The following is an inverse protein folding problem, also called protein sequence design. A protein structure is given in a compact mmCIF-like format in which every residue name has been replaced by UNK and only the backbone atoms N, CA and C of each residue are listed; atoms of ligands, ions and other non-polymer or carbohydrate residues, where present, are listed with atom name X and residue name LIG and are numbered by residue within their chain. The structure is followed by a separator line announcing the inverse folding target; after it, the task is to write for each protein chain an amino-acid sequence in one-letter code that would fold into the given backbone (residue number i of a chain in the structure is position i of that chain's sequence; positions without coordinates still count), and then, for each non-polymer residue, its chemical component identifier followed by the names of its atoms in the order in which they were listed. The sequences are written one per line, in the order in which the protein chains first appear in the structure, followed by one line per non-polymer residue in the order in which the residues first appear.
data_IF_491048750725
#
_entry.id   IF_491048750725
#
_cell.length_a   1.000
_cell.length_b   1.000
_cell.length_c   1.000
_cell.angle_alpha   90.00
_cell.angle_beta   90.00
_cell.angle_gamma   90.00
#
_symmetry.space_group_name_H-M   'P 1'
#
loop_
_entity.id
_entity.type
_entity.pdbx_description
1 polymer ?
#
# COMPACT_ATOMS: atom_id res chain seq x y z
N UNK A 1 1.46 26.83 -24.86
CA UNK A 1 0.31 27.20 -23.84
C UNK A 1 -0.06 25.95 -23.01
N UNK A 2 -1.06 25.74 -21.99
CA UNK A 2 -1.55 24.64 -21.34
C UNK A 2 -2.87 24.65 -21.70
N UNK A 3 -3.45 23.77 -22.89
CA UNK A 3 -4.26 23.21 -23.23
C UNK A 3 -5.43 22.63 -22.71
N UNK A 4 -6.64 22.74 -22.67
CA UNK A 4 -8.09 21.76 -21.73
C UNK A 4 -7.95 20.46 -21.70
N UNK A 5 -7.85 20.00 -20.89
CA UNK A 5 -8.07 18.50 -20.49
C UNK A 5 -9.16 18.10 -21.01
N UNK A 6 -9.15 17.04 -22.02
CA UNK A 6 -10.27 16.72 -22.73
C UNK A 6 -10.02 15.50 -22.41
N UNK A 7 -11.73 14.83 -21.84
CA UNK A 7 -11.89 13.86 -20.84
C UNK A 7 -12.49 13.01 -22.08
N UNK A 8 -12.33 11.14 -22.78
CA UNK A 8 -12.55 10.85 -23.65
C UNK A 8 -14.05 10.37 -22.69
N UNK A 9 -15.31 9.92 -23.28
CA UNK A 9 -16.43 9.21 -22.45
C UNK A 9 -16.04 7.94 -22.16
N UNK A 10 -16.10 7.79 -20.95
CA UNK A 10 -16.19 6.57 -19.73
C UNK A 10 -17.17 6.29 -19.40
N UNK A 11 -17.44 4.33 -19.16
CA UNK A 11 -18.36 4.46 -18.38
C UNK A 11 -18.35 4.42 -17.16
N UNK A 12 -17.18 4.28 -16.49
CA UNK A 12 -17.04 4.66 -14.73
C UNK A 12 -17.03 6.49 -14.92
N UNK A 13 -17.93 6.69 -14.36
CA UNK A 13 -18.53 8.25 -13.87
C UNK A 13 -17.96 9.21 -13.32
N UNK A 14 -17.59 7.86 -11.83
CA UNK A 14 -16.84 8.03 -10.61
C UNK A 14 -15.43 8.35 -10.95
N UNK A 15 -14.60 7.37 -11.70
CA UNK A 15 -13.12 7.76 -12.35
C UNK A 15 -12.95 8.92 -12.61
N UNK A 16 -14.34 9.43 -13.68
CA UNK A 16 -13.97 10.50 -14.44
C UNK A 16 -14.40 11.85 -13.40
N UNK A 17 -15.11 11.87 -12.28
CA UNK A 17 -15.08 12.92 -11.78
C UNK A 17 -13.82 13.06 -10.92
N UNK A 18 -13.39 12.03 -10.05
CA UNK A 18 -11.94 12.13 -9.49
C UNK A 18 -10.80 12.72 -10.48
N UNK A 19 -10.76 12.45 -11.63
CA UNK A 19 -10.00 12.77 -12.66
C UNK A 19 -10.34 14.48 -12.97
N UNK A 20 -11.37 15.12 -13.00
CA UNK A 20 -11.26 16.15 -12.80
C UNK A 20 -10.90 16.99 -12.09
N UNK A 21 -11.27 16.44 -10.43
CA UNK A 21 -11.43 16.86 -9.82
C UNK A 21 -9.46 17.38 -9.41
N UNK A 22 -8.92 16.55 -9.59
CA UNK A 22 -7.31 16.08 -9.79
C UNK A 22 -6.32 17.54 -11.04
N UNK A 23 -7.19 17.20 -12.23
CA UNK A 23 -6.31 18.27 -13.36
C UNK A 23 -7.25 19.71 -13.19
N UNK A 24 -7.39 19.82 -12.03
CA UNK A 24 -8.12 21.26 -12.04
C UNK A 24 -6.66 22.72 -12.13
N UNK A 25 -6.75 22.80 -13.25
CA UNK A 25 -5.89 24.13 -13.69
C UNK A 25 -5.88 25.39 -12.63
N UNK A 26 -6.22 25.83 -11.82
CA UNK A 26 -6.58 26.76 -10.95
C UNK A 26 -6.27 25.32 -9.53
N UNK A 27 -4.56 26.01 -8.93
CA UNK A 27 -4.42 24.95 -7.38
C UNK A 27 -5.00 25.28 -6.53
N UNK A 28 -6.13 26.75 -6.84
CA UNK A 28 -7.17 27.17 -5.33
C UNK A 28 -7.93 26.21 -5.72
N UNK A 29 -8.62 25.36 -6.89
CA UNK A 29 -10.00 24.76 -6.67
C UNK A 29 -10.13 23.54 -7.05
N UNK A 30 -8.54 22.98 -7.12
CA UNK A 30 -7.76 21.76 -6.95
C UNK A 30 -8.53 21.13 -5.95
N UNK A 31 -9.14 20.02 -5.60
CA UNK A 31 -9.04 18.85 -4.59
C UNK A 31 -8.43 18.35 -3.46
N UNK A 32 -7.86 18.86 -2.25
CA UNK A 32 -6.92 18.05 -0.98
C UNK A 32 -6.99 16.45 -1.63
N UNK A 33 -6.42 16.51 -0.77
CA UNK A 33 -5.84 15.11 -0.76
C UNK A 33 -6.93 14.31 -0.05
N UNK A 34 -7.36 15.08 1.19
CA UNK A 34 -8.37 14.53 2.15
C UNK A 34 -9.48 14.51 1.16
N UNK A 35 -9.90 15.49 0.75
CA UNK A 35 -11.06 15.64 -0.02
C UNK A 35 -11.10 14.28 -1.29
N UNK A 36 -10.02 14.00 -1.72
CA UNK A 36 -9.88 13.28 -2.81
C UNK A 36 -9.95 11.96 -1.87
N UNK A 37 -9.60 11.42 -1.16
CA UNK A 37 -9.59 10.16 0.02
C UNK A 37 -11.01 10.07 0.35
N UNK A 38 -11.89 11.57 0.53
CA UNK A 38 -13.19 11.20 0.76
C UNK A 38 -14.36 10.32 -0.42
N UNK A 39 -13.74 10.51 -1.77
CA UNK A 39 -14.41 10.61 -3.16
C UNK A 39 -14.66 8.61 -3.06
N UNK A 40 -16.10 8.46 -3.68
CA UNK A 40 -16.25 7.12 -3.95
C UNK A 40 -15.61 6.38 -4.44
N UNK A 41 -15.39 6.61 -5.54
CA UNK A 41 -14.24 6.05 -6.99
C UNK A 41 -12.86 5.29 -5.62
N UNK A 42 -12.55 6.25 -4.94
CA UNK A 42 -10.97 5.69 -3.55
C UNK A 42 -12.10 5.05 -2.87
N UNK A 43 -12.99 5.00 -2.15
CA UNK A 43 -13.13 4.40 -1.05
C UNK A 43 -14.04 3.01 -1.22
N UNK A 44 -14.71 2.45 -2.70
CA UNK A 44 -14.55 1.50 -3.45
C UNK A 44 -13.44 0.29 -3.44
N UNK A 45 -12.17 1.21 -3.77
CA UNK A 45 -10.65 0.22 -3.74
C UNK A 45 -10.19 -0.12 -2.28
N UNK A 46 -10.52 0.47 -1.49
CA UNK A 46 -9.85 0.45 0.03
C UNK A 46 -10.32 -0.70 0.59
N UNK A 47 -11.11 -1.45 0.72
CA UNK A 47 -11.55 -3.03 0.69
C UNK A 47 -10.87 -4.00 -0.04
N UNK A 48 -10.02 -3.94 -0.81
CA UNK A 48 -9.27 -4.85 -1.76
C UNK A 48 -7.83 -4.28 -1.74
N UNK A 49 -7.39 -3.74 -0.97
CA UNK A 49 -6.28 -3.41 -0.61
C UNK A 49 -5.59 -3.59 0.70
N UNK A 50 -6.19 -4.85 0.84
CA UNK A 50 -5.41 -6.10 2.03
C UNK A 50 -5.42 -5.56 3.14
N UNK A 51 -6.44 -5.36 4.24
CA UNK A 51 -5.89 -5.24 5.15
C UNK A 51 -5.09 -6.16 5.96
N UNK A 52 -5.01 -7.15 4.91
CA UNK A 52 -3.99 -8.67 5.44
C UNK A 52 -2.89 -8.09 5.56
N UNK A 53 -2.67 -7.05 4.98
CA UNK A 53 -0.84 -6.68 5.20
C UNK A 53 -0.59 -5.23 6.23
N UNK A 54 -1.89 -5.38 6.85
CA UNK A 54 -1.80 -4.43 8.03
C UNK A 54 -1.93 -4.96 9.32
N UNK A 55 -2.37 -6.07 9.79
CA UNK A 55 -2.81 -6.79 10.81
C UNK A 55 -1.90 -7.73 11.31
N UNK A 56 -1.07 -7.63 11.06
CA UNK A 56 0.56 -8.42 12.18
C UNK A 56 1.18 -7.26 12.49
N UNK A 57 1.84 -7.96 13.74
CA UNK A 57 2.46 -7.15 14.76
C UNK A 57 3.48 -6.16 14.00
N UNK A 58 3.64 -5.28 13.45
CA UNK A 58 4.47 -4.67 12.94
C UNK A 58 5.74 -4.44 13.26
N UNK A 59 5.63 -4.30 14.18
CA UNK A 59 6.79 -3.92 15.12
C UNK A 59 7.95 -5.41 15.24
N UNK A 60 7.25 -6.48 15.06
CA UNK A 60 8.48 -7.53 14.50
C UNK A 60 9.06 -7.34 13.11
N UNK A 61 8.15 -7.32 12.50
CA UNK A 61 8.71 -6.80 10.54
C UNK A 61 9.45 -5.68 10.71
N UNK A 62 9.31 -4.28 11.26
CA UNK A 62 10.09 -3.25 11.75
C UNK A 62 11.53 -3.73 12.38
N UNK A 63 11.25 -4.45 13.39
CA UNK A 63 12.77 -5.25 14.31
C UNK A 63 13.41 -5.74 12.96
N UNK A 64 12.87 -7.12 12.26
CA UNK A 64 13.38 -7.70 11.24
C UNK A 64 14.51 -6.48 10.43
N UNK A 65 13.52 -5.88 9.43
CA UNK A 65 13.90 -5.01 8.66
C UNK A 65 15.37 -4.19 9.24
N UNK A 66 15.25 -3.82 10.76
CA UNK A 66 16.24 -2.26 11.40
C UNK A 66 17.48 -3.59 11.60
N UNK A 67 17.59 -4.85 12.17
CA UNK A 67 17.59 -6.25 12.13
C UNK A 67 19.13 -6.36 10.69
N UNK A 68 18.72 -6.14 9.80
CA UNK A 68 19.02 -6.53 8.18
C UNK A 68 19.60 -5.24 7.33
N UNK A 69 18.81 -4.23 8.47
CA UNK A 69 19.78 -2.84 8.11
C UNK A 69 21.40 -2.43 8.30
N UNK A 70 21.52 -3.28 9.44
CA UNK A 70 22.91 -2.67 10.08
C UNK A 70 23.67 -3.59 10.13
N UNK A 71 23.54 -4.94 9.01
CA UNK A 71 24.16 -5.95 8.66
C UNK A 71 25.14 -5.74 7.09
N UNK A 72 26.11 -6.57 6.93
CA UNK A 72 26.42 -6.37 6.07
C UNK A 72 26.01 -7.09 4.73
N UNK A 73 26.74 -6.85 3.41
CA UNK A 73 25.55 -7.76 2.75
C UNK A 73 25.42 -9.31 2.54
N UNK A 74 26.45 -9.86 2.55
CA UNK A 74 26.81 -11.04 3.39
C UNK A 74 26.13 -11.81 4.52
N UNK A 75 26.00 -11.06 5.51
CA UNK A 75 25.82 -11.59 6.73
C UNK A 75 23.63 -11.24 6.79
N UNK A 76 23.72 -10.42 6.13
CA UNK A 76 21.88 -9.45 5.71
C UNK A 76 21.17 -11.41 5.36
N UNK A 77 22.08 -11.68 4.27
CA UNK A 77 21.56 -12.37 3.28
C UNK A 77 21.54 -13.87 4.39
N UNK A 78 22.38 -14.59 4.88
CA UNK A 78 22.42 -15.31 6.21
C UNK A 78 21.41 -15.26 7.11
N UNK A 79 21.08 -14.45 7.62
CA UNK A 79 20.10 -13.63 8.31
C UNK A 79 18.58 -13.86 7.93
N UNK A 80 18.41 -13.53 6.84
CA UNK A 80 17.21 -13.38 6.03
C UNK A 80 16.93 -15.22 6.18
N UNK A 81 18.02 -15.03 5.37
CA UNK A 81 17.45 -17.05 5.19
C UNK A 81 17.04 -17.65 6.66
N UNK A 82 17.70 -17.66 7.90
CA UNK A 82 17.28 -18.00 9.21
C UNK A 82 15.59 -17.20 9.60
N UNK A 83 14.99 -16.26 9.10
CA UNK A 83 14.42 -15.93 9.45
C UNK A 83 13.01 -16.49 8.71
N UNK A 84 13.27 -16.21 7.53
CA UNK A 84 12.86 -17.55 6.75
C UNK A 84 12.62 -19.22 7.28
N UNK A 85 13.69 -19.72 7.62
CA UNK A 85 13.42 -20.91 8.00
C UNK A 85 12.89 -21.02 9.17
N UNK A 86 13.00 -20.19 10.09
CA UNK A 86 12.41 -20.27 11.68
C UNK A 86 10.68 -19.82 11.43
N UNK A 87 10.13 -19.59 10.24
CA UNK A 87 9.09 -19.04 10.27
C UNK A 87 8.26 -20.52 9.67
N UNK A 88 9.28 -21.14 8.87
CA UNK A 88 8.63 -23.04 8.74
C UNK A 88 8.72 -23.60 9.99
N UNK A 89 9.47 -23.52 10.70
CA UNK A 89 8.67 -24.70 12.41
C UNK A 89 7.93 -24.51 13.27
N UNK A 90 7.45 -22.85 13.70
CA UNK A 90 6.03 -22.61 13.96
C UNK A 90 4.68 -23.43 13.54
N UNK A 91 4.80 -23.51 12.18
CA UNK A 91 3.54 -24.66 12.11
C UNK A 91 3.54 -26.17 12.12
N UNK A 92 4.69 -26.72 12.74
CA UNK A 92 4.44 -27.72 13.01
C UNK A 92 4.40 -28.50 14.61
N UNK A 93 3.68 -27.70 15.47
CA UNK A 93 3.70 -27.47 16.92
C UNK A 93 1.99 -27.99 17.56
N UNK A 94 1.32 -28.14 16.21
CA UNK A 94 -0.02 -28.15 16.52
C UNK A 94 -0.62 -29.79 16.70
N UNK A 95 -0.06 -30.86 16.73
CA UNK A 95 -0.43 -31.85 16.53
C UNK A 95 0.95 -32.82 17.34
N UNK A 96 0.25 -33.00 19.22
CA UNK A 96 0.84 -34.26 20.07
C UNK A 96 -0.18 -34.33 20.86
N UNK A 97 -1.06 -35.09 20.82
CA UNK A 97 -1.91 -35.58 22.73
C UNK A 97 -0.68 -35.49 23.21
#
# INVERSE_FOLDING_TARGET
MNEEVKFPPTADKKLLDVLKRCLEKDPTKRSSVEELQSHPYLKQNKESLDETLMLGDDADLMKAVHELRSCTPRTSVRKLRRLMLKGKENEMDCSSD
#
